data_IF_070458744672
#
_entry.id   IF_070458744672
#
_cell.length_a   1.000
_cell.length_b   1.000
_cell.length_c   1.000
_cell.angle_alpha   90.00
_cell.angle_beta   90.00
_cell.angle_gamma   90.00
#
_symmetry.space_group_name_H-M   'P 1'
#
loop_
_entity.id
_entity.type
_entity.pdbx_description
1 polymer ?
#
# COMPACT_ATOMS: atom_id res chain seq x y z
N UNK A 1 -8.53 -25.22 10.36
CA UNK A 1 -7.81 -23.91 9.33
C UNK A 1 -6.54 -23.85 9.76
N UNK A 2 -5.64 -23.97 8.93
CA UNK A 2 -4.59 -23.52 8.84
C UNK A 2 -3.87 -21.98 9.27
N UNK A 3 -3.16 -21.74 10.24
CA UNK A 3 -2.74 -20.03 11.29
C UNK A 3 -1.95 -19.40 9.60
N UNK A 4 -1.86 -18.45 9.75
CA UNK A 4 -1.24 -17.39 9.31
C UNK A 4 -0.97 -16.24 9.77
N UNK A 5 0.28 -15.33 10.41
CA UNK A 5 0.05 -14.67 11.42
C UNK A 5 0.54 -13.60 10.01
N UNK A 6 -0.14 -12.29 9.53
CA UNK A 6 -0.10 -11.31 9.06
C UNK A 6 0.10 -9.78 9.78
N UNK A 7 1.45 -9.51 9.85
CA UNK A 7 1.80 -8.38 10.26
C UNK A 7 0.79 -6.65 9.74
N UNK A 8 0.78 -5.96 10.21
CA UNK A 8 0.51 -4.85 9.42
C UNK A 8 0.85 -3.34 10.65
N UNK A 9 0.84 -2.35 10.26
CA UNK A 9 1.28 -1.21 11.00
C UNK A 9 0.15 0.22 10.76
N UNK A 10 -0.25 -0.13 9.36
CA UNK A 10 -1.41 1.03 9.32
C UNK A 10 -2.83 0.94 9.02
N UNK A 11 -4.09 1.23 10.21
CA UNK A 11 -5.01 0.99 9.93
C UNK A 11 -6.15 1.14 8.44
N UNK A 12 -5.33 1.64 7.72
CA UNK A 12 -6.01 2.42 6.38
C UNK A 12 -5.87 1.47 5.48
N UNK A 13 -5.17 0.04 6.16
CA UNK A 13 -4.96 -1.25 5.05
C UNK A 13 -6.09 -2.17 5.50
N UNK A 14 -6.59 -1.91 6.91
CA UNK A 14 -8.06 -2.92 7.60
C UNK A 14 -8.68 -3.41 6.59
N UNK A 15 -9.53 -2.34 5.88
CA UNK A 15 -10.63 -2.90 5.07
C UNK A 15 -10.01 -3.79 4.06
N UNK A 16 -8.91 -3.73 3.50
CA UNK A 16 -8.29 -4.93 2.32
C UNK A 16 -7.97 -6.38 3.53
N UNK A 17 -7.49 -6.03 4.51
CA UNK A 17 -6.59 -6.55 5.28
C UNK A 17 -8.04 -7.90 5.93
N UNK A 18 -9.00 -7.39 6.19
CA UNK A 18 -10.54 -7.81 7.24
C UNK A 18 -11.07 -8.60 5.80
N UNK A 19 -11.10 -8.18 4.52
CA UNK A 19 -11.64 -9.08 3.23
C UNK A 19 -10.78 -10.46 2.97
N UNK A 20 -9.35 -10.20 2.88
CA UNK A 20 -8.82 -11.18 2.84
C UNK A 20 -8.88 -12.13 3.96
N UNK A 21 -8.84 -12.03 5.12
CA UNK A 21 -9.23 -12.90 6.26
C UNK A 21 -10.31 -13.14 5.97
N UNK A 22 -11.49 -12.63 5.93
CA UNK A 22 -12.69 -13.65 5.79
C UNK A 22 -13.00 -14.54 4.41
N UNK A 23 -12.38 -13.74 3.45
CA UNK A 23 -12.15 -14.77 1.97
C UNK A 23 -11.50 -16.15 2.58
N UNK A 24 -10.21 -15.67 3.33
CA UNK A 24 -9.10 -17.10 3.63
C UNK A 24 -10.32 -18.19 4.42
N UNK A 25 -11.06 -17.83 5.68
CA UNK A 25 -11.66 -18.22 6.57
C UNK A 25 -12.81 -18.72 5.58
N UNK A 26 -13.49 -18.17 4.73
CA UNK A 26 -14.72 -19.08 4.33
C UNK A 26 -14.52 -20.09 2.98
N UNK A 27 -13.68 -19.46 2.24
CA UNK A 27 -13.56 -20.22 1.13
C UNK A 27 -12.20 -21.43 0.91
N UNK A 28 -10.91 -21.20 1.81
CA UNK A 28 -9.90 -21.59 1.72
C UNK A 28 -9.03 -22.74 2.77
N UNK A 29 -9.75 -22.32 4.30
CA UNK A 29 -9.46 -23.15 5.10
C UNK A 29 -8.31 -22.82 5.73
N UNK A 30 -7.87 -21.27 6.11
CA UNK A 30 -6.75 -20.35 6.09
C UNK A 30 -7.31 -19.42 7.40
N UNK A 31 -6.74 -19.39 8.32
CA UNK A 31 -6.72 -19.05 9.31
C UNK A 31 -6.10 -17.46 9.57
N UNK A 32 -6.24 -16.58 9.03
CA UNK A 32 -5.42 -15.18 8.74
C UNK A 32 -5.41 -14.46 10.28
N UNK A 33 -4.61 -14.71 11.32
CA UNK A 33 -4.29 -13.96 12.45
C UNK A 33 -3.41 -12.12 12.38
N UNK A 34 -4.83 -11.23 12.56
CA UNK A 34 -4.07 -9.92 12.10
C UNK A 34 -3.39 -10.07 13.39
N UNK A 35 -2.17 -9.07 13.15
CA UNK A 35 -1.14 -8.28 13.75
C UNK A 35 -1.11 -7.25 13.71
N UNK A 36 -1.08 -6.23 14.87
CA UNK A 36 -0.98 -4.63 14.81
C UNK A 36 0.76 -4.51 15.04
N UNK A 37 1.68 -4.36 14.34
CA UNK A 37 2.97 -3.90 14.66
C UNK A 37 3.88 -2.63 14.79
N UNK A 38 4.03 -2.21 15.87
CA UNK A 38 4.30 -0.29 15.75
C UNK A 38 5.60 -0.20 16.63
N UNK A 39 6.44 0.49 16.63
CA UNK A 39 6.68 1.46 15.77
C UNK A 39 7.81 0.80 14.38
N UNK A 40 7.84 1.62 13.49
CA UNK A 40 8.23 0.99 11.83
C UNK A 40 9.30 0.00 11.94
N UNK A 41 10.20 0.74 12.91
CA UNK A 41 11.53 -0.34 13.08
C UNK A 41 11.13 -1.89 13.37
N UNK A 42 10.29 -1.75 14.67
CA UNK A 42 9.61 -3.53 14.66
C UNK A 42 8.83 -3.75 14.14
N UNK A 43 8.53 -3.47 13.22
CA UNK A 43 7.80 -4.01 12.30
C UNK A 43 8.51 -4.06 11.08
N UNK A 44 9.84 -3.89 10.61
CA UNK A 44 10.43 -3.96 9.71
C UNK A 44 11.48 -4.97 10.42
N UNK A 45 11.66 -5.28 11.61
CA UNK A 45 12.13 -6.76 11.75
C UNK A 45 11.40 -7.97 11.91
N UNK A 46 10.05 -7.18 12.42
CA UNK A 46 9.03 -8.41 12.90
C UNK A 46 8.96 -10.01 11.95
N UNK A 47 9.25 -9.36 10.50
CA UNK A 47 9.07 -10.97 9.99
C UNK A 47 10.67 -11.70 10.09
N UNK A 48 11.83 -11.16 10.57
CA UNK A 48 13.10 -12.11 10.81
C UNK A 48 12.92 -12.46 12.24
N UNK A 49 12.66 -11.73 13.17
CA UNK A 49 12.08 -12.03 14.18
C UNK A 49 10.80 -13.24 14.84
N UNK A 50 10.79 -13.79 13.68
CA UNK A 50 9.34 -14.42 13.85
C UNK A 50 8.17 -13.81 14.63
N UNK A 51 7.96 -12.82 14.42
CA UNK A 51 6.61 -12.31 15.42
C UNK A 51 5.45 -12.10 14.17
N UNK A 52 5.12 -12.53 13.05
CA UNK A 52 4.75 -12.85 12.10
C UNK A 52 5.14 -13.83 10.57
N UNK A 53 4.42 -14.52 10.07
CA UNK A 53 4.53 -15.20 8.94
C UNK A 53 4.60 -14.15 7.51
N UNK A 54 3.75 -13.36 7.60
CA UNK A 54 3.69 -12.32 6.14
C UNK A 54 3.36 -10.92 7.01
N UNK A 55 4.45 -9.97 6.07
CA UNK A 55 4.11 -8.65 6.43
C UNK A 55 2.83 -8.04 4.98
N UNK A 56 2.10 -6.97 5.49
CA UNK A 56 1.45 -6.24 4.28
C UNK A 56 2.09 -4.48 4.63
N UNK A 57 2.50 -4.22 3.83
CA UNK A 57 2.81 -2.52 3.45
C UNK A 57 4.01 -2.05 2.82
N UNK A 58 5.09 -1.16 3.20
CA UNK A 58 5.47 -0.72 2.16
C UNK A 58 7.18 -1.74 2.68
N UNK A 59 7.47 -2.37 0.98
CA UNK A 59 8.90 -3.43 1.08
C UNK A 59 9.71 -2.90 0.58
N UNK A 60 10.45 -1.59 0.78
CA UNK A 60 11.39 -0.63 0.49
C UNK A 60 12.82 -1.28 1.00
N UNK A 61 12.69 -1.21 2.07
CA UNK A 61 13.37 -1.82 3.53
C UNK A 61 14.36 -3.22 3.02
N UNK A 62 13.17 -4.20 1.85
CA UNK A 62 13.93 -5.89 1.93
C UNK A 62 14.98 -5.61 1.16
N UNK A 63 14.80 -4.51 0.39
CA UNK A 63 16.04 -4.47 -0.87
C UNK A 63 17.24 -4.03 0.06
N UNK A 64 17.15 -2.94 0.65
CA UNK A 64 18.53 -2.24 1.41
C UNK A 64 18.72 -3.98 3.01
N UNK A 65 17.58 -4.44 3.30
CA UNK A 65 18.10 -5.70 3.66
C UNK A 65 19.08 -6.84 2.51
N UNK A 66 18.57 -6.73 1.53
CA UNK A 66 18.78 -8.22 0.50
C UNK A 66 20.39 -7.57 0.04
N UNK A 67 20.66 -6.18 0.07
CA UNK A 67 22.17 -5.39 -0.25
C UNK A 67 22.65 -5.93 0.98
N UNK A 68 22.67 -6.51 2.18
CA UNK A 68 23.46 -6.50 3.21
C UNK A 68 24.14 -8.26 3.33
N UNK A 69 23.21 -8.70 3.20
CA UNK A 69 23.10 -10.28 3.26
C UNK A 69 22.94 -11.01 1.76
N UNK A 70 23.99 -11.71 1.65
CA UNK A 70 24.21 -12.70 0.47
C UNK A 70 22.96 -13.24 -0.22
N UNK A 71 21.85 -14.03 0.90
CA UNK A 71 21.13 -14.78 0.25
C UNK A 71 19.67 -13.72 0.31
N UNK A 72 18.72 -14.04 -0.51
CA UNK A 72 17.35 -13.77 -0.34
C UNK A 72 16.66 -13.90 0.94
N UNK A 73 16.24 -13.47 1.56
CA UNK A 73 16.03 -14.07 3.17
C UNK A 73 14.41 -14.04 2.78
N UNK A 74 14.12 -12.83 1.82
CA UNK A 74 11.94 -12.86 2.03
C UNK A 74 12.06 -12.87 0.85
N UNK A 75 10.81 -13.11 0.25
CA UNK A 75 10.39 -13.14 -1.03
C UNK A 75 9.24 -12.01 -0.69
N UNK A 76 8.98 -11.07 -1.70
CA UNK A 76 7.38 -10.22 -2.49
C UNK A 76 6.83 -11.17 -3.35
N UNK A 77 5.76 -11.13 -2.90
CA UNK A 77 4.63 -12.19 -4.21
C UNK A 77 3.36 -11.41 -4.44
N UNK A 78 3.17 -10.41 -3.51
CA UNK A 78 1.80 -9.55 -3.83
C UNK A 78 1.87 -8.42 -3.82
N UNK A 79 1.19 -7.63 -5.22
CA UNK A 79 1.25 -6.07 -4.45
C UNK A 79 -0.15 -5.66 -5.65
N UNK A 80 -1.57 -6.18 -4.58
CA UNK A 80 -2.71 -5.72 -5.39
C UNK A 80 -2.68 -3.89 -5.86
N UNK A 81 -2.16 -3.34 -5.21
CA UNK A 81 -1.71 -1.64 -5.93
C UNK A 81 -0.69 -1.25 -6.55
N UNK A 82 -0.53 -0.93 -7.78
CA UNK A 82 0.70 -0.18 -8.45
C UNK A 82 1.05 1.12 -8.56
N UNK A 83 0.49 1.49 -8.14
CA UNK A 83 0.15 3.50 -7.90
C UNK A 83 0.69 3.68 -6.46
N UNK A 84 1.27 5.18 -6.55
CA UNK A 84 1.34 5.67 -5.40
C UNK A 84 -0.15 6.10 -4.84
N UNK A 85 0.39 6.19 -3.69
CA UNK A 85 -1.15 6.33 -2.67
C UNK A 85 -1.12 7.86 -2.22
N UNK A 86 -0.58 8.42 -2.81
CA UNK A 86 -0.67 10.14 -2.40
C UNK A 86 -0.48 11.00 -3.35
N UNK A 87 -1.69 12.16 -3.03
CA UNK A 87 -1.81 13.01 -4.19
C UNK A 87 -1.09 14.37 -3.25
N UNK A 88 -0.56 15.17 -4.40
CA UNK A 88 -0.83 16.91 -4.16
C UNK A 88 -1.35 17.86 -4.17
N UNK A 89 -1.89 18.16 -2.79
CA UNK A 89 -2.82 19.53 -3.00
C UNK A 89 -2.27 20.85 -2.44
N UNK A 90 -3.30 21.57 -3.23
CA UNK A 90 -2.79 23.18 -2.93
C UNK A 90 -3.77 23.99 -2.93
N UNK A 91 -4.26 25.22 -2.36
CA UNK A 91 -5.32 26.33 -3.07
C UNK A 91 -4.92 26.12 -4.20
N UNK A 92 -6.14 26.93 -4.99
CA UNK A 92 -6.20 27.27 -6.52
C UNK A 92 -5.35 28.20 -6.91
N UNK A 93 -4.75 28.91 -6.29
CA UNK A 93 -3.75 30.13 -6.44
C UNK A 93 -2.38 29.19 -7.35
N UNK A 94 -1.80 28.12 -6.81
CA UNK A 94 -1.29 27.31 -7.32
C UNK A 94 -1.76 26.51 -8.82
N UNK A 95 -0.97 26.83 -9.82
CA UNK A 95 -1.49 26.06 -10.78
C UNK A 95 -0.96 24.71 -11.41
N UNK A 96 0.18 24.26 -11.58
CA UNK A 96 1.10 23.10 -11.30
C UNK A 96 2.25 23.14 -10.67
N UNK A 97 2.68 22.16 -10.65
CA UNK A 97 3.49 21.64 -9.51
C UNK A 97 4.88 22.58 -9.56
N UNK A 98 5.31 23.30 -11.25
CA UNK A 98 6.50 24.17 -11.36
C UNK A 98 6.73 25.34 -10.54
N UNK A 99 5.26 25.63 -10.07
CA UNK A 99 5.28 26.65 -8.89
C UNK A 99 5.55 26.35 -7.59
N UNK A 100 5.86 25.07 -7.38
CA UNK A 100 6.56 24.66 -5.90
C UNK A 100 7.93 24.74 -5.71
N UNK A 101 8.50 25.05 -6.82
CA UNK A 101 10.22 25.42 -6.60
C UNK A 101 10.35 26.51 -5.53
N UNK A 102 11.37 26.33 -4.73
CA UNK A 102 11.67 27.09 -3.93
C UNK A 102 10.27 27.10 -2.25
N UNK A 103 9.56 26.43 -2.50
CA UNK A 103 8.61 26.56 -1.82
C UNK A 103 8.78 25.56 -0.78
N UNK A 104 7.99 25.81 0.32
CA UNK A 104 7.96 24.25 1.54
C UNK A 104 6.31 23.65 1.16
N UNK A 105 6.19 22.68 1.02
CA UNK A 105 5.17 21.26 0.74
C UNK A 105 5.23 20.77 2.12
N UNK A 106 4.11 20.52 2.93
CA UNK A 106 4.12 19.73 3.97
C UNK A 106 3.90 18.24 3.65
N UNK A 107 4.65 17.97 4.64
CA UNK A 107 4.17 15.82 4.55
C UNK A 107 4.33 14.97 5.66
N UNK A 108 3.77 14.42 5.54
CA UNK A 108 3.43 13.33 6.93
C UNK A 108 4.57 12.69 7.45
N UNK A 109 5.24 12.20 6.98
CA UNK A 109 6.59 11.49 7.05
C UNK A 109 8.31 12.17 7.74
N UNK A 110 8.81 11.51 7.89
CA UNK A 110 10.02 12.38 8.52
C UNK A 110 11.13 12.70 7.57
N UNK A 111 10.64 13.46 5.81
CA UNK A 111 11.07 13.56 5.26
C UNK A 111 12.12 12.33 4.41
N UNK A 112 12.22 11.20 4.38
CA UNK A 112 12.88 10.17 3.88
C UNK A 112 11.89 10.18 2.50
N UNK A 113 12.94 10.15 1.04
CA UNK A 113 12.61 9.40 -0.07
C UNK A 113 11.50 8.31 0.05
N UNK A 114 10.31 8.74 -0.31
CA UNK A 114 8.99 7.99 -0.63
C UNK A 114 8.34 8.16 -2.08
N UNK A 115 7.72 7.53 -2.23
CA UNK A 115 6.46 7.67 -3.74
C UNK A 115 6.47 9.15 -3.91
N UNK A 116 6.25 9.91 -3.33
CA UNK A 116 6.53 11.33 -3.59
C UNK A 116 7.76 12.25 -3.90
N UNK A 117 8.82 11.81 -3.77
CA UNK A 117 9.99 11.85 -4.01
C UNK A 117 9.98 11.96 -5.69
N UNK A 118 9.42 10.73 -5.70
CA UNK A 118 9.58 10.54 -7.16
C UNK A 118 9.04 10.80 -7.85
N UNK A 119 7.63 11.18 -7.86
CA UNK A 119 6.29 11.71 -8.32
C UNK A 119 7.09 13.34 -8.32
N UNK A 120 7.67 14.58 -7.47
CA UNK A 120 7.84 15.58 -7.78
C UNK A 120 9.35 15.44 -8.98
N UNK A 121 10.24 14.49 -9.11
CA UNK A 121 11.01 14.02 -9.50
C UNK A 121 10.90 13.84 -10.87
N UNK A 122 9.35 13.53 -11.73
CA UNK A 122 8.59 13.14 -12.85
C UNK A 122 7.89 14.11 -13.07
N UNK A 123 7.45 15.11 -12.12
CA UNK A 123 7.18 16.42 -12.71
C UNK A 123 7.65 17.12 -12.94
N UNK A 124 9.35 17.25 -13.21
CA UNK A 124 10.14 18.14 -13.70
C UNK A 124 11.07 18.71 -12.28
N UNK A 125 10.98 18.83 -10.97
CA UNK A 125 10.88 19.30 -9.56
C UNK A 125 12.07 18.57 -9.32
N UNK A 126 12.94 18.99 -9.11
CA UNK A 126 14.34 18.32 -7.80
C UNK A 126 13.85 18.55 -6.65
N UNK A 127 13.72 17.18 -6.16
CA UNK A 127 13.14 17.19 -4.71
C UNK A 127 13.83 18.42 -3.89
N UNK A 128 14.99 18.48 -4.25
CA UNK A 128 15.68 19.59 -3.31
C UNK A 128 15.24 21.01 -3.69
N UNK A 129 14.51 21.29 -4.68
CA UNK A 129 13.99 22.77 -4.95
C UNK A 129 12.93 22.73 -3.96
N UNK A 130 12.59 21.69 -3.41
CA UNK A 130 11.50 22.32 -2.45
C UNK A 130 11.60 21.92 -1.11
N UNK A 131 11.43 23.03 -0.44
CA UNK A 131 11.17 22.04 1.50
C UNK A 131 10.31 21.51 1.66
N UNK A 132 10.67 20.01 2.44
CA UNK A 132 9.68 19.12 2.83
C UNK A 132 9.76 19.50 4.31
N UNK A 133 8.42 20.16 4.53
CA UNK A 133 8.31 20.08 6.08
C UNK A 133 7.39 19.06 6.64
N UNK A 134 7.96 17.65 7.76
CA UNK A 134 7.43 16.64 7.80
C UNK A 134 6.87 17.53 8.96
N UNK A 135 5.22 16.86 9.50
CA UNK A 135 4.77 17.48 10.87
C UNK A 135 3.88 16.13 11.13
N UNK A 136 3.96 15.85 12.31
CA UNK A 136 3.66 14.74 13.09
C UNK A 136 2.25 15.46 14.14
N UNK A 137 2.51 16.70 14.79
CA UNK A 137 1.76 17.59 15.84
C UNK A 137 0.62 17.75 15.53
N UNK A 138 0.13 18.50 13.67
CA UNK A 138 -1.17 18.31 13.94
C UNK A 138 -2.08 17.45 13.47
N UNK A 139 -1.84 16.06 14.29
CA UNK A 139 -2.61 14.71 13.95
C UNK A 139 -2.47 14.02 12.59
N UNK A 140 -2.51 12.88 12.69
CA UNK A 140 -2.54 11.88 11.22
C UNK A 140 -3.19 12.96 9.99
N UNK A 141 -2.91 13.47 8.86
CA UNK A 141 -3.43 13.23 8.06
C UNK A 141 -4.13 14.75 7.77
N UNK A 142 -3.61 15.68 8.80
CA UNK A 142 -3.88 16.92 9.31
C UNK A 142 -3.13 18.30 8.40
N UNK A 143 -1.83 17.87 8.18
CA UNK A 143 -1.20 19.12 7.48
C UNK A 143 -1.71 19.55 6.92
N UNK A 144 -2.61 19.54 5.64
CA UNK A 144 -3.25 20.44 4.71
C UNK A 144 -3.81 21.85 5.63
N UNK A 145 -4.18 21.98 6.93
CA UNK A 145 -4.33 22.79 7.91
C UNK A 145 -2.94 24.20 7.65
N UNK A 146 -1.53 23.42 7.01
CA UNK A 146 -0.29 24.17 6.75
C UNK A 146 -0.45 25.04 5.86
N UNK A 147 -1.00 24.52 4.60
CA UNK A 147 -1.36 25.38 3.34
C UNK A 147 -2.69 25.96 3.78
N UNK A 148 -3.75 25.97 4.50
CA UNK A 148 -4.78 26.99 4.69
C UNK A 148 -4.24 28.26 5.51
N UNK A 149 -3.01 27.80 6.68
CA UNK A 149 -2.60 29.04 7.55
C UNK A 149 -1.45 30.12 6.52
N UNK A 150 -1.24 29.67 5.38
CA UNK A 150 0.22 30.17 4.54
C UNK A 150 1.61 29.40 5.20
N UNK A 151 1.22 28.44 5.86
CA UNK A 151 2.53 28.64 6.06
C UNK A 151 3.56 27.75 5.19
N UNK A 152 2.47 26.92 4.23
CA UNK A 152 3.26 25.66 3.41
C UNK A 152 2.49 26.07 1.62
N UNK A 153 2.63 26.10 0.89
CA UNK A 153 2.06 26.12 -0.54
C UNK A 153 1.51 24.87 -0.97
N UNK A 154 1.63 23.25 -0.77
CA UNK A 154 1.51 22.43 -1.17
C UNK A 154 1.09 21.52 0.14
N UNK A 155 0.24 20.13 0.24
CA UNK A 155 0.58 18.95 1.22
C UNK A 155 0.48 17.95 -0.04
N UNK A 156 0.77 16.79 0.77
CA UNK A 156 1.33 15.56 0.18
C UNK A 156 -0.35 15.18 1.23
N UNK A 157 -1.32 13.90 0.25
CA UNK A 157 -2.45 13.39 1.16
C UNK A 157 -2.75 11.90 0.52
N UNK A 158 -3.01 11.34 1.20
CA UNK A 158 -3.80 9.84 1.18
C UNK A 158 -5.19 10.34 0.45
N UNK A 159 -5.62 9.74 -0.70
CA UNK A 159 -7.21 9.83 -1.08
C UNK A 159 -8.06 9.51 -0.44
N UNK A 160 -7.55 8.28 1.09
CA UNK A 160 -8.57 8.56 1.82
C UNK A 160 -8.97 9.35 2.63
N UNK A 161 -7.91 10.67 2.68
CA UNK A 161 -8.53 11.53 3.91
C UNK A 161 -8.41 13.22 3.34
N UNK A 162 -8.78 13.17 1.84
CA UNK A 162 -8.97 14.31 1.50
C UNK A 162 -9.84 15.03 1.58
N UNK A 163 -11.11 14.31 1.76
CA UNK A 163 -12.17 15.27 1.92
C UNK A 163 -12.35 16.36 2.80
N UNK A 164 -11.45 16.22 4.13
CA UNK A 164 -11.25 17.62 4.72
C UNK A 164 -10.24 19.01 4.33
N UNK A 165 -9.42 18.60 3.62
CA UNK A 165 -8.97 19.57 2.27
C UNK A 165 -9.56 20.16 1.23
N UNK A 166 -10.39 19.04 1.05
CA UNK A 166 -11.16 19.63 -0.38
C UNK A 166 -12.16 20.96 0.19
N UNK A 167 -12.92 20.07 1.37
CA UNK A 167 -13.91 21.31 1.76
C UNK A 167 -12.85 22.63 2.27
N UNK A 168 -12.04 22.39 2.95
CA UNK A 168 -11.28 23.59 2.97
C UNK A 168 -10.90 24.29 1.75
N UNK A 169 -11.36 24.10 0.67
CA UNK A 169 -10.71 24.94 -0.76
C UNK A 169 -9.69 24.14 -1.38
N UNK A 170 -8.69 23.49 -0.53
CA UNK A 170 -7.56 22.64 -1.58
C UNK A 170 -8.09 21.51 -2.37
N UNK A 171 -7.38 21.55 -3.65
CA UNK A 171 -7.79 21.01 -5.08
C UNK A 171 -6.61 20.01 -5.37
N UNK A 172 -6.35 18.75 -6.16
CA UNK A 172 -5.61 17.90 -6.11
C UNK A 172 -4.90 19.06 -7.18
N UNK A 173 -3.33 19.00 -7.46
CA UNK A 173 -2.28 19.65 -8.16
C UNK A 173 -2.12 18.04 -9.00
N UNK A 174 -2.12 18.30 -10.46
CA UNK A 174 -2.08 16.76 -11.35
C UNK A 174 -0.25 16.70 -11.08
N UNK A 175 -0.06 15.57 -10.69
CA UNK A 175 0.92 15.02 -11.20
C UNK A 175 1.14 13.83 -11.85
N UNK A 176 2.46 13.58 -12.99
CA UNK A 176 2.26 12.24 -13.55
C UNK A 176 1.77 11.13 -13.00
N UNK A 177 1.47 10.23 -13.49
CA UNK A 177 0.84 9.14 -13.28
C UNK A 177 2.01 8.14 -13.10
N UNK A 178 2.19 7.24 -11.77
CA UNK A 178 3.77 6.94 -11.66
C UNK A 178 3.61 5.57 -10.95
N UNK A 179 3.79 3.87 -11.91
CA UNK A 179 3.67 2.77 -11.56
C UNK A 179 4.89 2.76 -10.25
N UNK A 180 3.92 2.18 -9.09
CA UNK A 180 5.26 2.14 -7.82
C UNK A 180 4.05 0.90 -6.86
N UNK A 181 4.80 -0.01 -6.59
CA UNK A 181 4.40 -0.77 -5.46
C UNK A 181 3.67 0.25 -4.27
N UNK A 182 2.29 -0.04 -4.01
CA UNK A 182 1.51 0.53 -3.31
C UNK A 182 1.88 0.03 -1.86
N UNK A 183 1.15 0.61 -0.43
CA UNK A 183 0.94 0.00 0.45
C UNK A 183 0.90 -1.33 0.74
N UNK A 184 -0.03 -2.07 0.15
CA UNK A 184 -0.29 -3.25 0.23
C UNK A 184 0.33 -4.04 -0.65
N UNK A 185 1.68 -4.25 -0.57
CA UNK A 185 2.46 -5.40 -1.00
C UNK A 185 2.81 -6.30 0.25
N UNK A 186 3.16 -7.43 -0.53
CA UNK A 186 3.11 -8.72 0.89
C UNK A 186 4.62 -9.37 0.46
N UNK A 187 4.75 -9.46 1.71
CA UNK A 187 6.10 -10.62 1.63
C UNK A 187 6.30 -11.46 2.80
N UNK A 188 7.11 -12.42 2.34
CA UNK A 188 7.15 -13.65 3.56
C UNK A 188 8.70 -14.27 3.74
N UNK A 189 8.89 -15.02 4.97
CA UNK A 189 10.52 -16.01 4.59
C UNK A 189 10.12 -16.56 3.34
N UNK A 190 11.75 -16.36 2.39
CA UNK A 190 11.78 -17.37 1.15
C UNK A 190 11.39 -18.95 2.26
N UNK A 191 11.99 -19.14 3.14
CA UNK A 191 11.61 -20.49 3.44
C UNK A 191 10.48 -21.00 4.07
N UNK A 192 9.58 -20.02 4.18
CA UNK A 192 8.18 -19.93 5.15
C UNK A 192 7.17 -20.40 3.62
N UNK A 193 7.77 -19.47 2.98
CA UNK A 193 6.94 -19.82 1.24
C UNK A 193 7.54 -21.77 0.60
N UNK A 194 8.65 -21.81 0.85
CA UNK A 194 8.77 -23.00 0.22
C UNK A 194 8.57 -24.47 1.26
N UNK A 195 8.56 -24.09 1.91
CA UNK A 195 7.72 -25.42 3.34
C UNK A 195 5.98 -25.36 3.28
N UNK A 196 5.60 -23.87 2.60
CA UNK A 196 4.35 -23.98 2.49
C UNK A 196 3.65 -23.31 1.61
N UNK A 197 4.16 -23.73 0.43
CA UNK A 197 3.71 -23.74 -0.79
C UNK A 197 1.88 -23.47 -1.13
N UNK A 198 1.55 -24.59 -1.00
CA UNK A 198 0.51 -25.20 -0.53
C UNK A 198 -0.31 -24.02 -0.07
N UNK A 199 -0.44 -23.33 1.15
CA UNK A 199 -0.82 -23.14 1.99
C UNK A 199 -0.87 -20.88 1.40
N UNK A 200 0.30 -20.91 0.76
CA UNK A 200 0.60 -19.67 0.39
C UNK A 200 -0.53 -19.42 -0.62
N UNK A 201 -0.82 -20.73 -1.77
CA UNK A 201 -1.65 -20.68 -2.67
C UNK A 201 -3.21 -20.32 -2.22
N UNK A 202 -3.62 -20.65 -1.40
CA UNK A 202 -4.76 -20.81 -0.85
C UNK A 202 -5.15 -19.06 -0.36
N UNK A 203 -3.66 -18.69 0.34
CA UNK A 203 -3.68 -17.20 0.69
C UNK A 203 -3.74 -15.92 -0.73
N UNK A 204 -3.21 -16.17 -1.69
CA UNK A 204 -3.16 -15.56 -2.93
C UNK A 204 -4.80 -15.65 -3.17
N UNK A 205 -4.84 -17.04 -3.30
CA UNK A 205 -6.57 -16.97 -3.96
C UNK A 205 -7.15 -16.26 -2.76
N UNK A 206 -7.30 -15.93 -1.52
CA UNK A 206 -7.98 -15.44 -1.01
C UNK A 206 -7.83 -13.98 -0.98
N UNK A 207 -6.35 -13.38 -1.43
CA UNK A 207 -5.89 -11.74 -1.48
C UNK A 207 -7.14 -11.58 -2.63
N UNK A 208 -6.74 -12.49 -4.04
CA UNK A 208 -7.44 -12.23 -5.31
C UNK A 208 -9.19 -12.23 -5.04
N UNK A 209 -9.73 -13.05 -4.16
CA UNK A 209 -11.41 -13.31 -3.87
C UNK A 209 -11.56 -11.83 -3.04
N UNK A 210 -10.35 -11.27 -2.00
CA UNK A 210 -11.19 -10.15 -1.43
C UNK A 210 -10.97 -8.95 -2.06
N UNK A 211 -10.13 -9.00 -3.42
CA UNK A 211 -9.86 -7.72 -4.41
C UNK A 211 -10.94 -8.01 -4.76
N UNK A 212 -11.76 -9.04 -5.67
CA UNK A 212 -12.61 -8.88 -6.48
C UNK A 212 -14.18 -8.31 -5.22
N UNK A 213 -14.32 -9.01 -4.31
CA UNK A 213 -15.09 -8.73 -3.88
C UNK A 213 -15.07 -7.33 -3.26
N UNK A 214 -14.05 -6.64 -3.10
CA UNK A 214 -14.36 -5.31 -2.67
C UNK A 214 -14.52 -4.22 -4.06
N UNK A 215 -14.37 -4.69 -5.56
CA UNK A 215 -14.42 -3.71 -6.51
C UNK A 215 -15.81 -4.24 -6.80
N UNK A 216 -16.08 -5.23 -6.55
CA UNK A 216 -17.40 -5.64 -6.95
C UNK A 216 -18.51 -5.65 -6.68
N UNK A 217 -18.49 -5.69 -5.19
CA UNK A 217 -19.30 -6.33 -4.35
C UNK A 217 -19.24 -5.31 -2.89
N UNK A 218 -19.04 -3.80 -2.75
CA UNK A 218 -18.30 -2.86 -2.43
C UNK A 218 -19.24 -2.98 -1.19
N UNK A 219 -20.78 -3.22 -1.07
CA UNK A 219 -21.64 -3.44 -0.09
C UNK A 219 -21.43 -4.50 1.02
N UNK A 220 -20.95 -5.75 0.01
CA UNK A 220 -21.02 -6.89 1.20
C UNK A 220 -19.19 -6.79 1.86
N UNK A 221 -18.50 -6.03 1.02
CA UNK A 221 -16.97 -5.77 1.56
C UNK A 221 -17.38 -5.18 2.79
N UNK A 222 -18.04 -4.14 2.62
CA UNK A 222 -18.55 -3.23 3.67
C UNK A 222 -19.18 -3.95 5.18
N UNK A 223 -19.85 -4.71 5.04
CA UNK A 223 -20.38 -5.94 5.80
C UNK A 223 -19.54 -6.28 6.63
N UNK A 224 -18.07 -7.02 5.80
CA UNK A 224 -17.47 -7.70 6.40
C UNK A 224 -16.42 -6.96 7.23
N UNK A 225 -16.04 -5.91 6.93
CA UNK A 225 -15.35 -4.94 7.51
C UNK A 225 -16.18 -4.23 9.06
N UNK A 226 -17.05 -4.19 8.83
CA UNK A 226 -18.35 -3.58 10.08
C UNK A 226 -18.29 -5.33 10.80
N UNK A 227 -18.12 -5.85 10.42
CA UNK A 227 -18.09 -7.45 10.93
C UNK A 227 -16.84 -7.81 12.37
N UNK A 228 -15.69 -7.22 11.66
CA UNK A 228 -14.32 -7.68 12.01
C UNK A 228 -14.12 -7.15 13.39
N UNK A 229 -13.12 -7.95 13.75
CA UNK A 229 -12.94 -7.81 15.49
C UNK A 229 -11.63 -6.39 15.45
N UNK A 230 -11.21 -5.87 14.84
CA UNK A 230 -10.36 -4.83 14.23
C UNK A 230 -11.23 -3.78 14.15
N UNK A 231 -12.35 -3.49 13.22
CA UNK A 231 -13.60 -2.54 13.74
C UNK A 231 -13.90 -1.90 14.90
N UNK A 232 -13.50 -0.70 15.36
CA UNK A 232 -13.63 -0.39 16.56
C UNK A 232 -15.12 0.66 16.48
N UNK A 233 -15.23 0.80 18.22
CA UNK A 233 -16.53 1.55 18.23
C UNK A 233 -16.62 2.83 18.02
N UNK A 234 -17.35 3.86 17.10
CA UNK A 234 -16.99 4.96 16.54
C UNK A 234 -16.85 4.65 15.15
N UNK A 235 -16.04 3.58 14.61
CA UNK A 235 -16.03 3.34 13.27
C UNK A 235 -17.32 4.52 12.59
N UNK A 236 -16.94 5.26 11.39
CA UNK A 236 -17.99 5.25 10.91
C UNK A 236 -18.59 4.94 9.59
N UNK A 237 -19.70 3.62 9.34
CA UNK A 237 -19.78 3.23 8.27
C UNK A 237 -19.98 4.05 7.04
N UNK A 238 -20.40 4.91 6.79
CA UNK A 238 -20.20 6.06 5.53
C UNK A 238 -18.37 6.36 5.27
N UNK A 239 -17.96 6.54 6.12
CA UNK A 239 -16.30 6.59 6.18
C UNK A 239 -15.92 5.57 5.27
N UNK A 240 -16.73 4.83 6.21
CA UNK A 240 -15.75 2.64 5.32
C UNK A 240 -16.23 2.74 4.16
N UNK A 241 -17.35 3.11 4.03
CA UNK A 241 -17.62 2.52 2.67
C UNK A 241 -17.64 3.95 1.38
N UNK A 242 -17.21 5.13 1.81
CA UNK A 242 -16.47 5.88 0.89
C UNK A 242 -14.89 5.28 0.60
N UNK A 243 -14.31 4.67 1.94
CA UNK A 243 -13.10 4.49 1.88
C UNK A 243 -12.90 3.33 1.20
N UNK A 244 -13.95 2.06 1.24
CA UNK A 244 -13.91 1.25 0.31
C UNK A 244 -14.37 1.28 -1.12
N UNK A 245 -14.82 2.17 -1.40
CA UNK A 245 -14.76 2.77 -3.16
C UNK A 245 -14.10 3.55 -3.41
N UNK A 246 -13.26 3.73 -2.88
CA UNK A 246 -11.84 3.98 -3.27
C UNK A 246 -10.70 3.62 -3.74
N UNK A 247 -10.70 2.82 -2.61
CA UNK A 247 -9.60 1.17 -2.43
C UNK A 247 -9.84 0.40 -3.98
N UNK A 248 -11.18 0.52 -4.27
CA UNK A 248 -11.37 -0.79 -5.58
C UNK A 248 -11.33 0.04 -6.24
N UNK A 249 -11.20 1.42 -6.47
CA UNK A 249 -10.55 1.83 -7.81
C UNK A 249 -9.21 1.49 -7.92
N UNK A 250 -8.53 1.23 -6.91
CA UNK A 250 -6.76 1.39 -6.87
C UNK A 250 -6.31 -0.50 -6.65
N UNK A 251 -7.36 -0.97 -6.87
CA UNK A 251 -6.68 -2.55 -6.79
C UNK A 251 -7.10 -3.08 -8.21
N UNK A 252 -5.40 -4.14 -8.43
CA UNK A 252 -5.23 -4.22 -9.40
C UNK A 252 -6.06 -6.34 -9.25
N UNK A 253 -6.79 -6.48 -10.04
CA UNK A 253 -7.50 -8.16 -10.04
C UNK A 253 -6.67 -8.87 -10.09
N UNK A 254 -5.46 -8.98 -11.17
CA UNK A 254 -4.03 -9.99 -10.80
C UNK A 254 -2.87 -9.24 -10.14
N UNK A 255 -2.87 -9.57 -8.62
CA UNK A 255 -1.84 -8.93 -7.75
C UNK A 255 -0.86 -8.91 -7.96
N UNK A 256 0.10 -8.50 -8.98
CA UNK A 256 0.98 -8.75 -9.60
C UNK A 256 1.89 -7.24 -9.77
N UNK A 257 2.75 -6.79 -9.56
CA UNK A 257 3.53 -5.34 -9.81
C UNK A 257 4.13 -5.49 -11.48
N UNK A 258 3.33 -4.64 -12.31
CA UNK A 258 4.62 -4.44 -13.33
C UNK A 258 5.84 -4.06 -13.50
N UNK A 259 6.99 -4.50 -14.12
CA UNK A 259 8.51 -4.57 -13.86
C UNK A 259 8.90 -3.27 -13.67
N UNK A 260 7.62 -1.72 -14.25
CA UNK A 260 8.28 -0.41 -14.41
C UNK A 260 8.00 -0.10 -12.52
N UNK A 261 6.92 -0.80 -12.01
CA UNK A 261 6.64 -0.06 -10.39
C UNK A 261 7.29 -0.68 -9.97
N UNK A 262 8.20 -2.62 -9.75
CA UNK A 262 9.44 -2.83 -9.48
C UNK A 262 10.61 -2.07 -9.06
N UNK A 263 10.89 -1.82 -10.35
CA UNK A 263 12.02 -0.63 -11.08
C UNK A 263 11.52 0.67 -10.07
N UNK A 264 10.29 1.33 -10.04
CA UNK A 264 10.74 2.85 -9.32
C UNK A 264 10.40 2.63 -8.20
N UNK A 265 9.87 1.40 -7.42
CA UNK A 265 9.88 1.20 -6.01
C UNK A 265 11.38 1.22 -5.38
N UNK A 266 12.28 0.64 -6.67
CA UNK A 266 13.72 -0.06 -5.99
C UNK A 266 14.31 1.22 -6.34
N UNK A 267 14.08 2.53 -6.96
CA UNK A 267 14.54 3.66 -6.66
C UNK A 267 14.38 4.41 -5.92
N UNK A 268 13.67 4.28 -5.17
CA UNK A 268 12.75 4.98 -3.74
C UNK A 268 14.21 4.46 -2.56
N UNK A 269 14.68 2.88 -2.62
CA UNK A 269 14.77 1.81 -1.54
C UNK A 269 16.83 2.75 -2.35
N UNK A 270 17.03 2.80 -3.27
CA UNK A 270 18.36 3.30 -3.54
C UNK A 270 18.98 4.89 -3.17
N UNK A 271 17.55 5.13 -3.09
CA UNK A 271 17.48 6.90 -2.16
C UNK A 271 17.72 6.62 -0.82
N UNK A 272 17.03 5.95 -0.38
CA UNK A 272 16.66 5.51 1.43
C UNK A 272 18.35 5.30 1.87
N UNK A 273 18.57 3.73 1.07
CA UNK A 273 19.96 3.60 1.23
C UNK A 273 20.89 2.81 0.18
N UNK A 274 21.96 4.13 -0.82
CA UNK A 274 22.66 3.10 -1.73
C UNK A 274 23.16 1.99 -1.79
N UNK A 275 23.46 1.30 -0.79
CA UNK A 275 23.57 -0.24 -0.68
C UNK A 275 22.38 -1.30 -1.70
N UNK A 276 21.28 -0.87 -1.53
CA UNK A 276 20.31 -1.28 -2.59
C UNK A 276 20.74 -1.66 -3.56
N UNK A 277 21.30 -0.11 -4.56
CA UNK A 277 21.78 -0.63 -5.85
C UNK A 277 22.38 -1.55 -6.22
N UNK A 278 23.16 -2.33 -5.32
CA UNK A 278 23.75 -3.54 -5.58
C UNK A 278 22.48 -5.18 -5.64
N UNK A 279 21.42 -4.46 -5.54
CA UNK A 279 20.27 -6.00 -5.80
C UNK A 279 19.93 -6.03 -6.93
N UNK A 280 19.54 -7.05 -7.77
CA UNK A 280 18.42 -6.81 -8.60
C UNK A 280 17.07 -6.96 -7.94
N UNK A 281 16.38 -5.90 -8.57
CA UNK A 281 14.98 -5.76 -7.67
C UNK A 281 14.24 -7.02 -7.91
N UNK A 282 14.03 -7.65 -9.10
CA UNK A 282 13.20 -9.22 -9.67
C UNK A 282 13.52 -10.02 -9.12
N UNK A 283 15.00 -10.61 -8.14
CA UNK A 283 15.26 -11.47 -7.66
C UNK A 283 14.52 -11.62 -6.17
N UNK A 284 14.06 -10.28 -5.50
CA UNK A 284 13.03 -10.88 -4.26
C UNK A 284 11.28 -10.83 -4.85
N UNK A 285 10.89 -10.78 -6.04
CA UNK A 285 9.55 -11.08 -6.42
C UNK A 285 9.63 -12.62 -7.01
N UNK A 286 8.41 -13.44 -6.59
CA UNK A 286 8.03 -14.57 -7.28
C UNK A 286 6.74 -14.34 -6.90
N UNK A 287 6.16 -14.41 -8.79
CA UNK A 287 5.04 -14.63 -9.38
C UNK A 287 4.48 -15.55 -9.68
N UNK A 288 4.98 -17.01 -9.14
CA UNK A 288 4.50 -18.39 -8.94
C UNK A 288 2.92 -18.89 -8.79
N UNK A 289 2.36 -17.94 -7.90
CA UNK A 289 1.33 -18.24 -7.44
C UNK A 289 -0.02 -17.28 -7.87
N UNK A 290 0.47 -16.05 -8.21
CA UNK A 290 -0.18 -15.69 -9.12
C UNK A 290 -0.62 -15.78 -10.39
N UNK A 291 0.88 -16.26 -11.02
CA UNK A 291 0.98 -17.19 -12.63
C UNK A 291 -0.28 -18.62 -12.73
N UNK A 292 0.18 -19.47 -11.49
CA UNK A 292 -0.99 -20.48 -11.53
C UNK A 292 -2.10 -20.12 -11.32
N UNK A 293 -2.52 -18.72 -10.71
CA UNK A 293 -4.09 -18.96 -10.06
C UNK A 293 -4.73 -18.09 -12.03
N UNK A 294 -4.06 -17.46 -12.67
CA UNK A 294 -4.00 -17.28 -13.75
C UNK A 294 -4.36 -17.75 -14.66
N UNK A 295 -3.03 -18.92 -14.61
CA UNK A 295 -2.87 -19.82 -15.63
C UNK A 295 -4.11 -20.97 -15.73
N UNK A 296 -4.79 -21.33 -13.93
CA UNK A 296 -5.93 -22.60 -14.29
C UNK A 296 -7.26 -21.53 -14.54
N UNK A 297 -7.09 -20.38 -14.78
CA UNK A 297 -9.00 -19.61 -14.92
C UNK A 297 -9.35 -19.28 -13.93
N UNK A 298 -8.59 -19.02 -12.85
CA UNK A 298 -9.27 -19.18 -11.08
C UNK A 298 -9.57 -17.59 -11.48
N UNK A 299 -8.41 -16.57 -11.83
CA UNK A 299 -8.86 -15.36 -11.76
C UNK A 299 -10.17 -14.95 -12.21
N UNK A 300 -10.26 -15.12 -13.80
CA UNK A 300 -11.23 -14.85 -14.68
C UNK A 300 -12.47 -15.21 -14.22
N UNK A 301 -12.48 -16.75 -14.02
CA UNK A 301 -13.51 -16.94 -12.95
C UNK A 301 -14.33 -16.15 -12.40
N UNK A 302 -13.64 -16.07 -11.27
CA UNK A 302 -14.04 -15.29 -10.19
C UNK A 302 -14.46 -13.61 -10.39
N UNK A 303 -13.69 -12.90 -11.63
CA UNK A 303 -14.12 -11.92 -11.67
C UNK A 303 -15.61 -11.80 -12.63
N UNK A 304 -15.70 -13.16 -13.44
CA UNK A 304 -17.30 -13.07 -14.10
C UNK A 304 -18.17 -13.16 -13.09
N UNK A 305 -18.20 -14.33 -11.71
CA UNK A 305 -18.72 -14.24 -11.00
C UNK A 305 -19.51 -13.33 -10.14
N UNK A 306 -18.26 -12.81 -9.25
CA UNK A 306 -18.60 -11.82 -8.95
C UNK A 306 -19.05 -10.30 -9.60
N UNK A 307 -18.65 -10.12 -11.03
CA UNK A 307 -19.20 -8.86 -11.71
C UNK A 307 -20.77 -9.60 -12.14
N UNK A 308 -21.28 -10.35 -12.40
CA UNK A 308 -22.46 -10.91 -12.95
C UNK A 308 -23.85 -10.21 -12.08
N UNK A 309 -23.49 -10.21 -10.51
CA UNK A 309 -24.92 -10.00 -10.12
C UNK A 309 -24.54 -8.92 -9.24
N UNK A 310 -23.45 -7.20 -10.03
CA UNK A 310 -23.36 -6.46 -9.35
C UNK A 310 -24.27 -5.15 -9.48
#
# INVERSE_FOLDING_TARGET
>A
MRPIRLAYRDRDRLPVIECIREMARRHYDVDVVVVRIEPTDEYEAALFDDRCDLIVEHLEYLYARAAVHSETEATMFCAPVDRTGVELMALPAVKDASELRGKTVAVRSSGRPDSLYMRLKAAGLDPSDTVLVPDRDVGRWNQWKKVVSGECAAVFMSPLHMASAEAAGLRVLPLPDLPMIGNYGHACLTRFATENDALMEDYVRAVVHAICLIKYRPAEALEVVLAAPTTQEGDDAAELERRIGIIAQTLLTTPFPSGEAIANTHAVAIAEDPASAGVDPRTLWSARWVERLEGSGFIAGLVAELSADG
#
